data_IF_558161559876
#
_entry.id   IF_558161559876
#
_cell.length_a   1.000
_cell.length_b   1.000
_cell.length_c   1.000
_cell.angle_alpha   90.00
_cell.angle_beta   90.00
_cell.angle_gamma   90.00
#
_symmetry.space_group_name_H-M   'P 1'
#
loop_
_entity.id
_entity.type
_entity.pdbx_description
1 polymer ?
#
# COMPACT_ATOMS: atom_id res chain seq x y z
N UNK A 1 30.69 3.45 4.51
CA UNK A 1 29.85 3.83 3.29
C UNK A 1 28.80 4.30 3.49
N UNK A 2 28.12 5.73 3.41
CA UNK A 2 27.14 6.73 3.95
C UNK A 2 26.25 6.25 3.17
N UNK A 3 24.98 5.32 4.08
CA UNK A 3 23.57 4.97 4.06
C UNK A 3 23.20 6.57 3.25
N UNK A 4 22.96 7.01 1.82
CA UNK A 4 21.83 8.03 1.86
C UNK A 4 20.50 7.78 2.40
N UNK A 5 20.36 8.31 3.86
CA UNK A 5 18.68 7.77 4.09
C UNK A 5 18.16 7.82 2.95
N UNK A 6 16.69 7.46 2.61
CA UNK A 6 15.64 7.78 2.16
C UNK A 6 15.16 9.38 2.87
N UNK A 7 14.42 10.47 2.16
CA UNK A 7 13.85 11.39 2.43
C UNK A 7 12.54 11.16 2.89
N UNK A 8 12.28 9.88 3.10
CA UNK A 8 10.88 9.14 3.91
C UNK A 8 11.18 8.15 4.47
N UNK A 9 10.88 8.35 5.75
CA UNK A 9 11.61 7.41 6.60
C UNK A 9 10.15 6.17 7.00
N UNK A 10 8.47 6.92 6.41
CA UNK A 10 7.84 5.78 6.94
C UNK A 10 7.36 5.30 5.77
N UNK A 11 7.18 3.99 5.99
CA UNK A 11 6.85 2.75 5.62
C UNK A 11 4.88 2.95 6.23
N UNK A 12 3.73 2.62 4.65
CA UNK A 12 2.62 2.52 5.27
C UNK A 12 2.40 1.04 5.24
N UNK A 13 1.77 0.61 5.97
CA UNK A 13 1.11 -0.93 5.96
C UNK A 13 0.61 -1.19 7.01
N UNK A 14 -0.37 -2.50 7.03
CA UNK A 14 -0.94 -2.63 8.49
C UNK A 14 -0.07 -3.90 9.22
N UNK A 15 0.53 -3.16 10.72
CA UNK A 15 1.53 -3.76 11.36
C UNK A 15 0.79 -5.04 11.70
N UNK A 16 -0.69 -5.52 11.65
CA UNK A 16 -1.04 -7.02 12.13
C UNK A 16 -0.45 -7.80 11.18
N UNK A 17 0.16 -7.78 9.92
CA UNK A 17 0.46 -8.16 8.49
C UNK A 17 1.99 -9.02 8.88
N UNK A 18 2.80 -7.87 9.23
CA UNK A 18 4.13 -7.75 9.33
C UNK A 18 5.01 -9.17 10.41
N UNK A 19 5.58 -9.37 10.31
CA UNK A 19 6.54 -10.52 10.88
C UNK A 19 6.97 -9.60 11.60
N UNK A 20 7.12 -10.08 13.19
CA UNK A 20 8.33 -9.51 13.89
C UNK A 20 10.07 -9.20 13.72
N UNK A 21 10.17 -10.49 13.04
CA UNK A 21 11.51 -10.05 12.08
C UNK A 21 11.85 -9.01 10.62
N UNK A 22 10.93 -9.03 10.03
CA UNK A 22 11.01 -8.22 9.03
C UNK A 22 10.46 -6.52 9.76
N UNK A 23 10.20 -6.70 10.82
CA UNK A 23 9.67 -5.49 11.45
C UNK A 23 10.77 -5.16 12.23
N UNK A 24 11.52 -6.07 12.89
CA UNK A 24 12.85 -5.57 13.34
C UNK A 24 14.06 -4.76 12.40
N UNK A 25 14.17 -5.71 11.33
CA UNK A 25 15.05 -5.51 10.22
C UNK A 25 14.71 -3.92 9.40
N UNK A 26 13.36 -3.64 9.19
CA UNK A 26 13.21 -2.49 8.84
C UNK A 26 13.39 -1.02 9.84
N UNK A 27 13.26 -1.31 10.71
CA UNK A 27 13.37 -0.50 11.59
C UNK A 27 15.12 -0.37 12.31
N UNK A 28 16.06 -1.38 12.03
CA UNK A 28 17.44 -1.49 11.44
C UNK A 28 18.12 -0.64 10.45
N UNK A 29 16.83 -0.70 9.68
CA UNK A 29 17.50 0.33 8.01
C UNK A 29 17.09 1.56 8.43
N UNK A 30 16.42 2.09 9.28
CA UNK A 30 15.83 3.35 9.37
C UNK A 30 14.60 3.77 9.36
N UNK A 31 13.95 2.85 8.94
CA UNK A 31 12.60 2.91 8.32
C UNK A 31 11.76 3.14 10.59
N UNK A 32 10.30 3.72 9.57
CA UNK A 32 9.81 3.70 10.23
C UNK A 32 7.99 3.20 10.55
N UNK A 33 7.76 1.94 10.37
CA UNK A 33 6.50 1.31 9.92
C UNK A 33 5.15 2.09 10.94
N UNK A 34 4.48 2.47 9.89
CA UNK A 34 3.00 3.33 10.75
C UNK A 34 2.18 3.22 10.20
N UNK A 35 0.92 3.34 10.75
CA UNK A 35 -0.27 2.66 11.20
C UNK A 35 -1.25 3.85 11.55
N UNK A 36 -2.28 3.98 11.35
CA UNK A 36 -2.95 5.30 11.75
C UNK A 36 -3.88 4.78 12.96
N UNK A 37 -3.84 5.71 14.29
CA UNK A 37 -4.19 5.44 15.23
C UNK A 37 -6.10 5.60 14.94
N UNK A 38 -6.57 5.10 15.79
CA UNK A 38 -7.88 5.10 15.52
C UNK A 38 -8.54 6.61 16.09
N UNK A 39 -9.79 6.95 15.91
CA UNK A 39 -10.12 8.30 16.14
C UNK A 39 -10.20 8.47 18.35
N UNK A 40 -10.60 8.04 18.66
CA UNK A 40 -10.84 7.42 19.95
C UNK A 40 -9.44 6.67 20.69
N UNK A 41 -8.25 6.88 20.14
CA UNK A 41 -6.93 6.50 20.94
C UNK A 41 -6.52 7.52 21.67
N UNK A 42 -5.77 8.04 22.61
CA UNK A 42 -5.02 9.04 23.01
C UNK A 42 -3.90 9.36 22.20
N UNK A 43 -3.29 10.19 21.93
CA UNK A 43 -2.76 10.88 21.10
C UNK A 43 -2.91 10.82 19.97
N UNK A 44 -4.33 10.21 19.00
CA UNK A 44 -4.48 10.05 17.63
C UNK A 44 -4.48 11.56 17.00
N UNK A 45 -4.83 12.36 17.64
CA UNK A 45 -4.54 13.39 16.43
C UNK A 45 -2.91 14.04 16.22
N UNK A 46 -2.19 13.61 17.06
CA UNK A 46 -0.27 13.80 17.23
C UNK A 46 0.01 13.13 16.63
N UNK A 47 -0.47 11.63 16.91
CA UNK A 47 0.03 10.79 15.93
C UNK A 47 -0.22 10.89 14.51
N UNK A 48 -1.46 10.99 14.08
CA UNK A 48 -2.07 11.02 12.67
C UNK A 48 -1.46 11.86 11.39
N UNK A 49 -0.86 11.94 10.86
CA UNK A 49 -0.59 12.32 9.75
C UNK A 49 -0.96 12.73 8.90
N UNK A 50 -1.87 13.92 8.42
CA UNK A 50 -2.53 14.37 6.88
C UNK A 50 -2.23 13.66 6.03
N UNK A 51 -0.97 14.04 5.59
CA UNK A 51 -0.53 14.12 4.46
C UNK A 51 0.00 12.22 4.36
N UNK A 52 0.14 11.22 5.23
CA UNK A 52 0.36 10.05 5.47
C UNK A 52 -1.15 9.26 5.42
N UNK A 53 -2.01 10.05 6.05
CA UNK A 53 -3.26 9.57 5.79
C UNK A 53 -4.36 9.85 4.45
N UNK A 54 -3.34 11.40 3.83
CA UNK A 54 -3.90 11.21 2.26
C UNK A 54 -3.22 10.08 1.40
N UNK A 55 -2.12 9.42 1.66
CA UNK A 55 -1.11 8.68 0.72
C UNK A 55 -2.18 7.19 1.11
N UNK A 56 -2.19 6.44 2.45
CA UNK A 56 -2.82 5.83 2.71
C UNK A 56 -4.49 5.78 2.03
N UNK A 57 -5.17 6.15 1.85
CA UNK A 57 -6.64 6.88 1.33
C UNK A 57 -6.33 6.51 0.15
N UNK A 58 -5.36 6.84 -0.82
CA UNK A 58 -5.04 6.49 -2.32
C UNK A 58 -5.04 5.40 -2.49
N UNK A 59 -3.93 4.30 -1.51
CA UNK A 59 -3.66 2.92 -1.34
C UNK A 59 -5.06 2.44 -1.65
N UNK A 60 -5.53 2.48 -0.40
CA UNK A 60 -6.76 2.37 -0.34
C UNK A 60 -8.40 2.04 -1.54
N UNK A 61 -8.02 3.53 -2.07
CA UNK A 61 -8.93 3.46 -2.99
C UNK A 61 -8.65 2.27 -4.05
N UNK A 62 -7.63 2.83 -4.71
CA UNK A 62 -6.67 1.55 -6.00
C UNK A 62 -6.49 0.78 -5.60
N UNK A 63 -6.68 -0.45 -3.93
CA UNK A 63 -7.00 -1.52 -4.25
C UNK A 63 -8.57 -2.06 -4.28
N UNK A 64 -9.81 -0.81 -4.00
CA UNK A 64 -10.97 -1.35 -4.47
C UNK A 64 -11.41 -0.81 -5.59
N UNK A 65 -10.47 -0.11 -6.73
CA UNK A 65 -10.39 -0.11 -8.28
C UNK A 65 -10.01 -1.67 -8.80
N UNK A 66 -8.61 -2.18 -8.10
CA UNK A 66 -8.39 -3.57 -8.52
C UNK A 66 -9.33 -4.67 -8.19
N UNK A 67 -10.30 -4.35 -7.26
CA UNK A 67 -10.94 -5.63 -6.47
C UNK A 67 -12.41 -5.42 -7.66
N UNK A 68 -12.52 -4.14 -8.63
CA UNK A 68 -13.61 -3.42 -9.24
C UNK A 68 -13.04 -4.15 -10.73
N UNK A 69 -11.89 -4.17 -11.14
CA UNK A 69 -11.44 -5.52 -12.11
C UNK A 69 -10.73 -6.89 -11.77
N UNK A 70 -11.35 -7.41 -10.67
CA UNK A 70 -11.42 -8.66 -9.97
C UNK A 70 -10.40 -9.40 -9.62
N UNK A 71 -9.21 -8.37 -9.25
CA UNK A 71 -8.19 -9.17 -8.80
C UNK A 71 -8.32 -9.74 -7.55
N UNK A 72 -9.36 -9.43 -6.94
CA UNK A 72 -9.29 -10.86 -5.56
C UNK A 72 -9.77 -11.66 -6.02
N UNK A 73 -11.19 -11.66 -6.86
CA UNK A 73 -11.94 -13.00 -7.30
C UNK A 73 -11.03 -13.49 -8.86
N UNK A 74 -9.97 -13.48 -8.14
CA UNK A 74 -9.19 -14.08 -9.17
C UNK A 74 -9.38 -16.02 -9.20
N UNK A 75 -10.45 -16.59 -9.52
CA UNK A 75 -10.56 -18.00 -9.88
C UNK A 75 -9.66 -18.79 -10.92
N UNK A 76 -8.78 -18.63 -11.34
CA UNK A 76 -7.84 -18.92 -12.06
C UNK A 76 -7.29 -20.41 -11.42
N UNK A 77 -6.78 -21.70 -12.55
CA UNK A 77 -7.03 -23.00 -11.75
C UNK A 77 -5.39 -23.17 -12.08
N UNK A 78 -4.14 -22.15 -12.60
CA UNK A 78 -2.95 -22.41 -12.59
C UNK A 78 -2.53 -21.33 -11.69
N UNK A 79 -0.86 -21.17 -12.02
CA UNK A 79 -0.02 -20.28 -11.13
C UNK A 79 -0.05 -19.36 -12.65
N UNK A 80 0.29 -19.45 -13.51
CA UNK A 80 0.31 -18.27 -14.75
C UNK A 80 -0.95 -17.89 -14.69
N UNK A 81 -2.29 -18.78 -14.94
CA UNK A 81 -3.59 -18.08 -15.27
C UNK A 81 -3.96 -17.21 -13.99
N UNK A 82 -3.78 -17.25 -12.81
CA UNK A 82 -3.65 -16.10 -11.97
C UNK A 82 -2.51 -15.11 -11.94
N UNK A 83 -1.63 -15.55 -12.33
CA UNK A 83 -0.62 -14.60 -12.62
C UNK A 83 -1.27 -13.37 -14.23
N UNK A 84 -1.58 -14.02 -15.22
CA UNK A 84 -2.29 -13.56 -16.17
C UNK A 84 -3.45 -12.27 -16.05
N UNK A 85 -4.06 -13.08 -15.34
CA UNK A 85 -5.48 -12.12 -14.75
C UNK A 85 -5.21 -11.14 -13.95
N UNK A 86 -4.15 -11.18 -13.23
CA UNK A 86 -3.94 -9.84 -12.11
C UNK A 86 -2.96 -9.36 -12.77
N UNK A 87 -2.24 -9.40 -13.68
CA UNK A 87 -1.71 -8.37 -14.52
C UNK A 87 -2.75 -7.70 -15.89
N UNK A 88 -3.60 -8.28 -15.68
CA UNK A 88 -4.79 -7.72 -16.59
C UNK A 88 -5.60 -6.83 -16.15
N UNK A 89 -5.63 -7.31 -14.74
CA UNK A 89 -6.47 -6.35 -13.82
C UNK A 89 -5.93 -4.99 -13.54
N UNK A 90 -4.26 -5.07 -13.08
CA UNK A 90 -3.74 -3.84 -13.33
C UNK A 90 -3.36 -2.58 -14.29
N UNK A 91 -3.26 -3.85 -15.36
CA UNK A 91 -3.21 -3.14 -16.80
C UNK A 91 -4.27 -2.15 -17.29
N UNK A 92 -5.69 -2.98 -16.99
CA UNK A 92 -6.68 -2.26 -17.51
C UNK A 92 -6.75 -1.16 -16.33
N UNK A 93 -7.13 -1.21 -15.40
CA UNK A 93 -7.05 0.06 -14.01
C UNK A 93 -5.57 1.13 -14.59
N UNK A 94 -4.36 0.91 -15.11
CA UNK A 94 -3.34 1.58 -15.69
C UNK A 94 -3.67 2.57 -16.53
N UNK A 95 -4.51 1.73 -18.12
CA UNK A 95 -4.92 2.49 -18.67
C UNK A 95 -6.43 3.34 -18.56
N UNK A 96 -7.12 2.83 -17.96
CA UNK A 96 -8.57 3.61 -17.10
C UNK A 96 -7.70 4.87 -16.87
N UNK A 97 -7.12 5.00 -16.17
CA UNK A 97 -6.47 6.22 -15.16
C UNK A 97 -5.31 7.13 -16.09
N UNK A 98 -4.47 6.35 -17.11
CA UNK A 98 -4.16 7.25 -18.01
C UNK A 98 -5.16 7.82 -18.78
N UNK A 99 -6.36 7.27 -19.51
CA UNK A 99 -7.46 8.04 -20.58
C UNK A 99 -8.02 9.19 -19.56
N UNK A 100 -8.37 8.91 -18.04
CA UNK A 100 -8.92 9.64 -17.18
C UNK A 100 -8.16 10.98 -17.19
N UNK A 101 -6.58 11.21 -17.38
CA UNK A 101 -5.78 11.69 -16.63
C UNK A 101 -5.10 13.15 -18.02
N UNK A 102 -5.13 12.52 -19.03
CA UNK A 102 -4.77 12.97 -20.34
C UNK A 102 -5.54 12.99 -21.43
N UNK A 103 -7.03 12.52 -21.32
CA UNK A 103 -7.34 13.42 -22.00
C UNK A 103 -8.04 14.42 -21.57
#
# INVERSE_FOLDING_TARGET
MANVHPVNHYLLGDEGYLGKDLAFKLKQMGYKLWTPYRKNMQGAKEHNDHQLMAIRRTIESDFSLLSYYNAENNRARSLTGFQERLEAAVLAYNMAYCLERFN
#
